data_IF_250927593127
#
_entry.id   IF_250927593127
#
_cell.length_a   1.000
_cell.length_b   1.000
_cell.length_c   1.000
_cell.angle_alpha   90.00
_cell.angle_beta   90.00
_cell.angle_gamma   90.00
#
_symmetry.space_group_name_H-M   'P 1'
#
loop_
_entity.id
_entity.type
_entity.pdbx_description
1 polymer ?
#
# COMPACT_ATOMS: atom_id res chain seq x y z
N UNK A 1 -26.14 -0.13 -1.38
CA UNK A 1 -25.18 0.37 -0.13
C UNK A 1 -24.12 -0.50 -0.36
N UNK A 2 -22.98 -0.01 -1.23
CA UNK A 2 -21.76 -0.60 -1.51
C UNK A 2 -21.00 -1.50 -0.35
N UNK A 3 -21.58 -3.20 -0.90
CA UNK A 3 -20.99 -4.45 -0.26
C UNK A 3 -19.63 -4.62 -0.32
N UNK A 4 -18.77 -4.25 0.19
CA UNK A 4 -17.66 -4.44 0.35
C UNK A 4 -17.17 -5.98 0.92
N UNK A 5 -17.38 -6.69 -0.52
CA UNK A 5 -17.11 -8.66 0.19
C UNK A 5 -15.30 -8.27 0.19
N UNK A 6 -15.38 -8.81 1.34
CA UNK A 6 -14.09 -9.37 2.09
C UNK A 6 -13.22 -10.26 1.24
N UNK A 7 -12.20 -9.66 0.64
CA UNK A 7 -11.57 -10.52 -0.23
C UNK A 7 -10.34 -11.08 0.68
N UNK A 8 -10.94 -11.95 1.73
CA UNK A 8 -10.00 -12.35 2.84
C UNK A 8 -9.33 -13.51 2.54
N UNK A 9 -9.50 -14.23 0.89
CA UNK A 9 -9.32 -15.94 0.54
C UNK A 9 -8.14 -15.71 -0.34
N UNK A 10 -7.93 -14.36 -1.20
CA UNK A 10 -7.14 -14.79 -2.09
C UNK A 10 -5.61 -14.26 -2.08
N UNK A 11 -5.20 -13.55 -0.91
CA UNK A 11 -3.71 -13.64 -0.75
C UNK A 11 -3.42 -13.80 0.77
N UNK A 12 -3.41 -14.87 1.38
CA UNK A 12 -3.12 -15.68 2.39
C UNK A 12 -1.95 -15.50 3.47
N UNK A 13 -1.88 -14.21 3.38
CA UNK A 13 -0.88 -13.72 4.88
C UNK A 13 -0.62 -12.27 4.83
N UNK A 14 -1.39 -11.18 3.95
CA UNK A 14 -1.32 -9.80 4.28
C UNK A 14 -2.83 -9.40 3.91
N UNK A 15 -3.57 -9.11 5.16
CA UNK A 15 -4.40 -7.94 4.94
C UNK A 15 -4.19 -6.54 4.66
N UNK A 16 -4.16 -6.19 3.73
CA UNK A 16 -4.29 -4.74 3.64
C UNK A 16 -5.52 -3.76 3.67
N UNK A 17 -6.45 -4.67 4.28
CA UNK A 17 -7.42 -4.04 4.59
C UNK A 17 -7.53 -2.61 5.70
N UNK A 18 -6.40 -2.99 6.43
CA UNK A 18 -5.66 -2.18 7.43
C UNK A 18 -5.45 -0.49 6.57
N UNK A 19 -5.42 0.24 6.88
CA UNK A 19 -4.39 1.38 6.87
C UNK A 19 -2.91 1.32 7.31
N UNK A 20 -2.72 0.79 8.23
CA UNK A 20 -1.41 0.53 9.19
C UNK A 20 -0.75 -1.02 8.22
N UNK A 21 -1.54 -1.52 7.45
CA UNK A 21 -0.94 -2.45 6.79
C UNK A 21 -0.27 -1.72 5.46
N UNK A 22 -0.72 -1.04 5.15
CA UNK A 22 -0.16 0.00 3.78
C UNK A 22 0.80 0.95 3.85
N UNK A 23 0.66 1.53 5.32
CA UNK A 23 1.75 2.04 6.09
C UNK A 23 2.91 1.51 6.16
N UNK A 24 2.76 0.14 6.40
CA UNK A 24 4.01 -0.71 6.63
C UNK A 24 4.61 -0.79 5.30
N UNK A 25 3.87 -1.27 4.04
CA UNK A 25 3.93 -1.38 2.99
C UNK A 25 4.70 -0.18 2.39
N UNK A 26 4.39 0.79 2.30
CA UNK A 26 5.19 1.96 1.40
C UNK A 26 6.28 2.22 2.81
N UNK A 27 6.29 1.78 4.23
CA UNK A 27 7.59 2.12 4.45
C UNK A 27 8.44 1.06 4.30
N UNK A 28 8.40 -0.31 3.62
CA UNK A 28 8.89 -1.37 3.39
C UNK A 28 9.56 -0.82 1.87
N UNK A 29 9.09 -0.16 1.11
CA UNK A 29 9.26 0.29 -0.49
C UNK A 29 9.85 1.48 -0.38
N UNK A 30 10.32 2.22 0.90
CA UNK A 30 11.34 3.52 1.02
C UNK A 30 9.76 4.74 1.13
N UNK A 31 8.85 4.32 1.49
CA UNK A 31 7.98 5.85 1.79
C UNK A 31 7.84 6.09 2.86
N UNK A 32 7.95 6.99 2.86
CA UNK A 32 7.44 7.91 4.60
C UNK A 32 5.87 7.94 4.89
N UNK A 33 5.53 6.92 4.80
CA UNK A 33 3.47 6.90 5.39
C UNK A 33 3.51 7.77 6.51
N UNK A 34 4.94 7.56 7.19
CA UNK A 34 4.36 8.25 8.93
C UNK A 34 4.60 6.63 9.70
N UNK A 35 3.90 6.83 10.69
CA UNK A 35 3.85 6.12 12.21
C UNK A 35 2.31 4.70 11.51
N UNK A 36 2.65 3.79 11.77
CA UNK A 36 1.57 2.32 10.69
C UNK A 36 0.36 2.70 11.89
N UNK A 37 -0.25 3.73 12.26
CA UNK A 37 -1.33 3.38 13.11
C UNK A 37 -2.49 3.47 13.19
N UNK A 38 -2.70 3.41 11.56
CA UNK A 38 -4.18 3.14 10.68
C UNK A 38 -4.53 4.16 11.07
N UNK A 39 -4.02 5.41 10.54
CA UNK A 39 -4.92 6.91 10.74
C UNK A 39 -3.85 7.43 8.81
N UNK A 40 -5.12 7.98 8.52
CA UNK A 40 -4.72 8.69 7.07
C UNK A 40 -4.44 9.96 6.89
N UNK A 41 -2.82 10.59 7.82
CA UNK A 41 -2.26 11.69 8.20
C UNK A 41 -1.76 12.62 6.57
N UNK A 42 -1.49 13.72 7.01
CA UNK A 42 -1.29 14.46 5.98
C UNK A 42 0.47 13.35 5.13
N UNK A 43 1.03 12.69 6.29
CA UNK A 43 2.26 12.20 5.80
C UNK A 43 2.20 10.50 5.02
N UNK A 44 1.45 9.90 5.33
CA UNK A 44 0.25 9.18 4.79
C UNK A 44 -0.18 9.63 3.40
N UNK A 45 -0.83 10.49 3.43
CA UNK A 45 -1.47 10.93 1.85
C UNK A 45 -0.20 11.38 1.00
N UNK A 46 1.02 11.59 1.26
CA UNK A 46 2.10 12.20 1.46
C UNK A 46 2.64 10.89 0.46
N UNK A 47 3.00 9.60 1.08
CA UNK A 47 3.51 8.56 0.74
C UNK A 47 2.66 7.94 -0.52
N UNK A 48 1.26 7.86 0.03
CA UNK A 48 0.12 6.94 -1.11
C UNK A 48 0.49 8.32 -2.40
N UNK A 49 0.49 8.83 -2.72
CA UNK A 49 0.87 10.09 -3.61
C UNK A 49 1.58 9.33 -4.61
N UNK A 50 2.84 10.03 -3.32
CA UNK A 50 4.13 9.43 -4.20
C UNK A 50 4.34 7.89 -4.78
N UNK A 51 3.72 6.58 -3.74
CA UNK A 51 3.34 5.64 -4.52
C UNK A 51 2.56 5.37 -5.72
N UNK A 52 1.20 6.29 -5.82
CA UNK A 52 -0.03 6.26 -6.54
C UNK A 52 1.03 6.56 -8.27
N UNK A 53 1.74 7.05 -7.80
CA UNK A 53 2.60 8.40 -8.97
C UNK A 53 3.64 6.89 -9.48
N UNK A 54 4.55 6.10 -8.62
CA UNK A 54 5.52 5.48 -8.90
C UNK A 54 4.34 4.10 -9.70
N UNK A 55 3.44 3.59 -8.78
CA UNK A 55 2.64 2.72 -9.41
C UNK A 55 2.03 3.35 -10.77
N UNK A 56 2.13 4.01 -11.20
CA UNK A 56 1.19 4.58 -12.76
C UNK A 56 0.08 4.81 -12.60
N UNK A 57 -0.75 4.61 -11.63
CA UNK A 57 -2.34 4.52 -10.72
C UNK A 57 -2.80 6.04 -10.44
N UNK A 58 -4.15 6.11 -10.37
CA UNK A 58 -5.00 6.90 -10.01
C UNK A 58 -4.12 7.90 -8.92
N UNK A 59 -3.70 9.13 -8.83
CA UNK A 59 -2.71 10.05 -7.42
C UNK A 59 -3.85 10.73 -6.90
N UNK A 60 -4.86 10.01 -6.20
CA UNK A 60 -5.87 10.79 -5.53
C UNK A 60 -5.35 10.70 -4.59
N UNK A 61 -4.23 10.47 -3.68
CA UNK A 61 -4.15 10.11 -2.42
C UNK A 61 -4.52 9.36 -1.45
N UNK A 62 -5.74 8.49 -1.76
CA UNK A 62 -6.63 7.62 -1.46
C UNK A 62 -6.36 6.22 -1.27
N UNK A 63 -6.07 6.08 -0.13
CA UNK A 63 -5.89 3.67 0.02
C UNK A 63 -6.70 3.27 -0.87
N UNK A 64 -7.50 3.24 -1.78
CA UNK A 64 -8.73 2.61 -2.42
C UNK A 64 -8.06 1.09 -2.91
N UNK A 65 -8.95 0.14 -3.26
CA UNK A 65 -8.55 -1.49 -3.47
C UNK A 65 -7.13 -1.59 -4.62
N UNK A 66 -7.55 -0.94 -5.80
CA UNK A 66 -6.37 -0.43 -6.75
C UNK A 66 -5.08 -0.33 -6.01
N UNK A 67 -4.97 1.04 -5.18
CA UNK A 67 -3.70 0.74 -4.71
C UNK A 67 -3.40 0.24 -3.71
N UNK A 68 -3.94 -0.82 -2.76
CA UNK A 68 -3.92 -1.78 -2.07
C UNK A 68 -3.19 -2.76 -3.12
N UNK A 69 -3.68 -3.39 -4.52
CA UNK A 69 -3.48 -4.65 -5.51
C UNK A 69 -1.88 -3.91 -5.56
N UNK A 70 -1.63 -2.75 -5.80
CA UNK A 70 -0.28 -2.13 -6.85
C UNK A 70 0.44 -2.06 -5.69
N UNK A 71 0.10 -1.63 -4.20
CA UNK A 71 1.06 -2.17 -3.10
C UNK A 71 1.45 -3.39 -3.22
N UNK A 72 0.68 -4.53 -3.41
CA UNK A 72 0.61 -5.88 -2.94
C UNK A 72 2.03 -6.11 -3.82
N UNK A 73 2.01 -5.65 -5.72
CA UNK A 73 2.76 -6.13 -6.70
C UNK A 73 4.39 -5.49 -6.25
N UNK A 74 3.89 -4.74 -5.73
CA UNK A 74 5.35 -3.62 -5.63
C UNK A 74 6.09 -4.38 -4.68
N UNK A 75 5.56 -4.71 -3.43
CA UNK A 75 6.11 -5.30 -2.57
C UNK A 75 7.23 -6.69 -2.91
N UNK A 76 5.43 -7.79 -3.41
CA UNK A 76 6.26 -8.80 -4.38
C UNK A 76 7.32 -8.56 -5.03
N UNK A 77 7.56 -7.53 -6.03
CA UNK A 77 8.54 -7.22 -6.91
C UNK A 77 9.56 -6.82 -6.06
N UNK A 78 9.48 -5.83 -5.07
CA UNK A 78 10.71 -5.35 -4.81
C UNK A 78 11.35 -6.35 -3.58
N UNK A 79 10.55 -7.47 -3.27
CA UNK A 79 11.01 -9.00 -2.53
C UNK A 79 11.67 -9.66 -3.38
N UNK A 80 11.64 -9.52 -4.75
CA UNK A 80 12.33 -10.20 -5.69
C UNK A 80 13.71 -9.61 -5.86
N UNK A 81 13.93 -8.36 -5.94
CA UNK A 81 14.83 -7.33 -6.17
C UNK A 81 16.38 -7.78 -5.31
N UNK A 82 16.57 -8.50 -4.96
CA UNK A 82 18.05 -8.32 -4.29
C UNK A 82 19.08 -9.06 -5.53
N UNK A 83 19.69 -8.09 -5.97
CA UNK A 83 21.06 -8.52 -5.90
C UNK A 83 21.96 -6.56 -5.44
N UNK A 84 21.41 -6.60 -3.86
CA UNK A 84 23.06 -6.00 -3.08
C UNK A 84 23.84 -6.86 -2.71
N UNK A 85 24.67 -6.81 -3.86
CA UNK A 85 25.86 -7.25 -4.20
C UNK A 85 26.85 -7.16 -2.26
#
# INVERSE_FOLDING_TARGET
MATYEHNSEKFGYLNLDELQSVQKALSQLGFDAGKADGKDGPNTQKAVRAFQAHASIGIDGIVGPETRQALVTALAAQTGDKPVA
#
